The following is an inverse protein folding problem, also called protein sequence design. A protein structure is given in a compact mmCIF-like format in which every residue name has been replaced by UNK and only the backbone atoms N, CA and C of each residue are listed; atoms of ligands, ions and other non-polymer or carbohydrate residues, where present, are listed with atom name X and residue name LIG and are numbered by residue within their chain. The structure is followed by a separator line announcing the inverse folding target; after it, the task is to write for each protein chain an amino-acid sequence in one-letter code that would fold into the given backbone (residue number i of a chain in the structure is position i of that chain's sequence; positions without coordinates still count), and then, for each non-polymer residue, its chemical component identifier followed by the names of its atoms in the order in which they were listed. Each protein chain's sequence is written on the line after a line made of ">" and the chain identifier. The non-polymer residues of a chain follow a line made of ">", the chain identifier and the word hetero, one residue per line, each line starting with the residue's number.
data_IF_455463873902
#
_entry.id   IF_455463873902
#
_cell.length_a   1.000
_cell.length_b   1.000
_cell.length_c   1.000
_cell.angle_alpha   90.00
_cell.angle_beta   90.00
_cell.angle_gamma   90.00
#
_symmetry.space_group_name_H-M   'P 1'
#
loop_
_entity.id
_entity.type
_entity.pdbx_description
1 polymer ?
#
# COMPACT_ATOMS: atom_id res chain seq x y z
N UNK A 1 -8.99 -34.61 -17.26
CA UNK A 1 -9.26 -33.16 -17.33
C UNK A 1 -9.99 -32.50 -15.97
N UNK A 2 -8.89 -32.25 -14.99
CA UNK A 2 -9.15 -32.65 -13.52
C UNK A 2 -9.53 -30.86 -13.29
N UNK A 3 -11.00 -30.34 -13.03
CA UNK A 3 -11.20 -29.06 -12.63
C UNK A 3 -11.01 -29.13 -10.80
N UNK A 4 -9.63 -28.78 -10.63
CA UNK A 4 -9.31 -28.37 -8.94
C UNK A 4 -10.37 -27.32 -8.82
N UNK A 5 -11.51 -27.29 -7.52
CA UNK A 5 -11.97 -26.13 -7.30
C UNK A 5 -11.37 -25.69 -6.22
N UNK A 6 -10.28 -24.47 -6.69
CA UNK A 6 -9.77 -23.55 -5.75
C UNK A 6 -10.84 -23.00 -5.19
N UNK A 7 -11.24 -23.03 -4.16
CA UNK A 7 -12.14 -22.42 -3.40
C UNK A 7 -11.55 -20.68 -3.21
N UNK A 8 -12.60 -19.79 -3.94
CA UNK A 8 -12.89 -18.19 -4.35
C UNK A 8 -11.75 -17.81 -2.88
N UNK A 9 -11.72 -18.46 -1.67
CA UNK A 9 -12.01 -18.23 -0.22
C UNK A 9 -9.96 -18.54 -0.23
N UNK A 10 -8.98 -18.93 -1.06
CA UNK A 10 -7.98 -19.44 -0.89
C UNK A 10 -7.03 -18.40 -2.34
N UNK A 11 -7.67 -17.56 -2.82
CA UNK A 11 -6.52 -16.66 -3.63
C UNK A 11 -6.68 -15.12 -3.23
N UNK A 12 -8.13 -14.81 -1.98
CA UNK A 12 -7.80 -13.86 -0.97
C UNK A 12 -7.00 -14.11 0.02
N UNK A 13 -6.43 -15.07 0.14
CA UNK A 13 -5.60 -15.45 1.33
C UNK A 13 -3.82 -15.82 0.61
N UNK A 14 -3.75 -16.26 -0.60
CA UNK A 14 -2.71 -16.54 -1.26
C UNK A 14 -2.08 -14.69 -1.43
N UNK A 15 -3.09 -14.51 -1.87
CA UNK A 15 -2.56 -12.85 -2.40
C UNK A 15 -2.19 -11.68 -1.17
N UNK A 16 -3.37 -12.32 0.08
CA UNK A 16 -2.72 -11.29 1.11
C UNK A 16 -1.66 -11.49 1.75
N UNK A 17 -0.79 -12.92 1.38
CA UNK A 17 0.57 -13.10 1.74
C UNK A 17 1.79 -12.88 1.31
N UNK A 18 1.62 -12.72 -0.28
CA UNK A 18 2.46 -12.29 -1.18
C UNK A 18 2.65 -11.28 -1.59
N UNK A 19 1.32 -10.15 -1.46
CA UNK A 19 0.99 -9.13 -2.22
C UNK A 19 1.40 -7.72 -1.05
N UNK A 20 2.54 -7.24 -1.10
CA UNK A 20 3.05 -6.08 -0.10
C UNK A 20 1.75 -5.00 -0.01
N UNK A 21 0.81 -4.87 -1.67
CA UNK A 21 0.08 -3.38 -2.18
C UNK A 21 -0.79 -3.16 -1.36
N UNK A 22 -1.43 -4.14 -0.94
CA UNK A 22 -2.94 -3.89 -0.35
C UNK A 22 -2.50 -3.27 1.57
N UNK A 23 -1.95 -3.78 2.16
CA UNK A 23 -1.19 -3.46 3.30
C UNK A 23 -0.32 -2.23 3.35
N UNK A 24 0.70 -1.77 1.89
CA UNK A 24 1.07 -0.71 2.07
C UNK A 24 -0.10 0.60 1.42
N UNK A 25 -1.67 0.33 0.60
CA UNK A 25 -2.09 1.08 0.89
C UNK A 25 -2.87 1.33 2.36
N UNK A 26 -3.33 0.61 2.69
CA UNK A 26 -3.89 0.63 3.99
C UNK A 26 -2.85 1.88 4.87
N UNK A 27 -1.51 1.28 5.31
CA UNK A 27 -0.75 1.83 6.23
C UNK A 27 -0.84 3.76 5.60
N UNK A 28 -0.85 3.92 3.76
CA UNK A 28 -0.75 5.26 3.49
C UNK A 28 -1.81 6.02 3.80
N UNK A 29 -2.82 5.12 3.63
CA UNK A 29 -4.49 5.57 4.25
C UNK A 29 -4.45 6.03 5.68
N UNK A 30 -3.69 5.39 6.53
CA UNK A 30 -3.68 5.50 8.36
C UNK A 30 -3.42 6.40 8.07
N UNK A 31 -2.02 6.53 7.59
CA UNK A 31 -0.22 7.42 7.85
C UNK A 31 -1.74 9.07 7.29
N UNK A 32 -2.03 9.46 6.39
CA UNK A 32 -2.72 10.44 5.48
C UNK A 32 -4.15 10.99 6.75
N UNK A 33 -4.77 9.63 7.03
CA UNK A 33 -5.75 10.12 8.02
C UNK A 33 -5.52 10.62 9.65
N UNK A 34 -4.21 10.22 9.64
CA UNK A 34 -3.61 10.59 11.41
C UNK A 34 -2.84 12.12 11.29
N UNK A 35 -2.28 12.50 9.55
CA UNK A 35 -1.86 14.03 9.11
C UNK A 35 -3.28 15.00 9.17
N UNK A 36 -4.07 14.52 8.41
CA UNK A 36 -4.98 15.00 8.00
C UNK A 36 -4.95 15.70 6.77
N UNK A 37 -3.78 14.79 5.44
CA UNK A 37 -3.28 14.92 4.25
C UNK A 37 -4.21 14.26 3.18
N UNK A 38 -4.42 14.99 1.93
CA UNK A 38 -4.83 13.81 0.58
C UNK A 38 -3.63 12.96 0.53
N UNK A 39 -4.15 11.38 -0.13
CA UNK A 39 -3.39 10.88 -0.88
C UNK A 39 -2.38 11.65 -1.76
N UNK A 40 -3.22 12.16 -2.86
CA UNK A 40 -2.45 13.11 -3.82
C UNK A 40 -1.26 14.03 -3.20
N UNK A 41 -1.63 14.60 -2.45
CA UNK A 41 -0.40 15.50 -1.35
C UNK A 41 0.56 14.46 -0.74
N UNK A 42 0.09 13.30 -0.05
CA UNK A 42 1.35 12.13 0.02
C UNK A 42 2.14 11.86 -1.03
N UNK A 43 1.61 11.38 -1.94
CA UNK A 43 2.17 10.77 -3.56
C UNK A 43 3.32 11.44 -4.25
N UNK A 44 2.69 13.03 -3.62
CA UNK A 44 3.40 14.45 -4.14
C UNK A 44 4.43 14.48 -3.82
N UNK A 45 4.94 14.39 -2.17
CA UNK A 45 5.79 14.79 -1.19
C UNK A 45 6.67 13.56 -1.36
N UNK A 46 5.93 12.15 -1.45
CA UNK A 46 7.02 11.13 -1.29
C UNK A 46 7.90 10.85 -2.54
N UNK A 47 6.60 10.70 -3.55
CA UNK A 47 7.24 9.79 -4.66
C UNK A 47 7.11 10.75 -5.86
N UNK A 48 6.90 12.12 -5.60
CA UNK A 48 6.73 12.79 -6.45
C UNK A 48 5.44 13.11 -7.68
N UNK A 49 4.86 11.97 -7.27
CA UNK A 49 3.64 11.64 -8.22
C UNK A 49 2.39 11.27 -7.35
N UNK A 50 1.16 12.72 -7.58
CA UNK A 50 -0.10 12.75 -7.41
C UNK A 50 -1.13 11.63 -7.55
N UNK A 51 -0.71 10.61 -8.10
CA UNK A 51 -1.55 9.53 -8.67
C UNK A 51 -1.25 8.45 -8.20
N UNK A 52 -0.14 8.08 -7.81
CA UNK A 52 1.25 6.32 -7.08
C UNK A 52 -0.23 6.36 -7.04
N UNK A 53 -1.07 6.19 -5.40
CA UNK A 53 -1.60 5.64 -5.01
C UNK A 53 -3.08 5.13 -6.11
N UNK A 54 -3.42 5.57 -6.87
CA UNK A 54 -4.50 5.59 -7.31
C UNK A 54 -3.85 4.40 -8.72
N UNK A 55 -2.42 4.35 -9.34
CA UNK A 55 -1.80 3.56 -10.11
C UNK A 55 -1.77 1.97 -9.25
N UNK A 56 -1.30 2.50 -8.11
CA UNK A 56 -0.69 0.83 -7.11
C UNK A 56 -2.61 0.58 -7.05
N UNK A 57 -3.40 1.32 -6.41
CA UNK A 57 -4.92 0.66 -6.42
C UNK A 57 -5.27 -0.29 -7.65
N UNK A 58 -4.87 0.33 -8.58
CA UNK A 58 -5.40 -0.16 -10.29
C UNK A 58 -4.31 -1.44 -10.53
N UNK A 59 -3.48 -2.03 -9.81
CA UNK A 59 -2.52 -2.86 -9.99
C UNK A 59 -1.49 -2.97 -10.83
N UNK A 60 -0.91 -1.38 -10.58
CA UNK A 60 0.05 -1.17 -10.91
C UNK A 60 1.48 -1.53 -10.36
N UNK A 61 2.84 -2.06 -10.56
CA UNK A 61 3.95 -2.54 -10.54
C UNK A 61 4.64 -0.89 -10.06
N UNK A 62 5.18 -1.25 -8.77
CA UNK A 62 6.15 -0.44 -8.17
C UNK A 62 7.75 -0.82 -8.30
N UNK A 63 8.52 0.43 -8.45
CA UNK A 63 10.00 -0.25 -7.97
C UNK A 63 10.50 -0.63 -6.48
N UNK A 64 11.47 -1.25 -6.22
CA UNK A 64 11.66 -1.56 -4.47
C UNK A 64 12.24 -0.34 -3.81
N UNK A 65 12.48 0.94 -5.26
CA UNK A 65 13.11 2.58 -4.66
C UNK A 65 12.13 2.73 -3.82
N UNK A 66 10.89 3.09 -4.08
CA UNK A 66 9.26 4.12 -4.38
C UNK A 66 9.22 2.97 -3.41
N UNK A 67 8.98 1.73 -2.88
CA UNK A 67 8.50 1.18 -1.82
C UNK A 67 9.33 1.72 -0.75
N UNK A 68 10.84 1.38 -0.43
CA UNK A 68 11.64 1.91 0.28
C UNK A 68 11.45 3.41 0.72
N UNK A 69 11.12 4.59 0.04
CA UNK A 69 10.85 5.78 0.51
C UNK A 69 9.20 5.99 1.06
N UNK A 70 8.38 5.00 0.55
CA UNK A 70 7.46 5.10 1.16
C UNK A 70 7.31 4.46 2.56
N UNK A 71 7.92 3.16 2.63
CA UNK A 71 8.52 2.47 4.04
C UNK A 71 8.97 3.96 4.93
N UNK A 72 10.22 4.81 4.61
CA UNK A 72 10.79 5.51 5.12
C UNK A 72 9.76 6.97 5.66
N UNK A 73 9.11 7.11 4.37
CA UNK A 73 7.76 8.48 5.09
C UNK A 73 6.92 8.06 5.62
N UNK A 74 6.25 6.59 5.90
CA UNK A 74 5.27 6.23 6.91
C UNK A 74 5.88 5.81 8.29
N UNK A 75 7.10 5.14 8.50
CA UNK A 75 7.91 4.68 9.59
C UNK A 75 8.70 5.75 10.21
N UNK A 76 8.99 7.24 9.46
CA UNK A 76 9.10 8.47 10.04
C UNK A 76 7.58 9.63 10.78
N UNK A 77 6.56 9.10 10.47
CA UNK A 77 5.36 9.60 11.14
C UNK A 77 4.55 8.54 11.62
N UNK A 78 5.04 7.36 12.10
CA UNK A 78 4.87 6.15 12.92
C UNK A 78 5.11 6.14 14.08
N UNK A 79 6.39 7.14 14.30
CA UNK A 79 6.82 7.56 15.91
C UNK A 79 5.65 7.96 17.44
N UNK A 80 4.16 7.85 16.72
CA UNK A 80 3.25 8.07 18.03
C UNK A 80 3.41 6.57 18.56
N UNK A 81 3.74 5.92 19.73
CA UNK A 81 4.17 4.41 19.87
C UNK A 81 2.30 4.58 20.84
N UNK A 82 1.23 3.64 20.02
CA UNK A 82 -0.01 3.52 20.02
C UNK A 82 -0.14 3.31 21.70
N UNK A 83 -1.08 3.93 22.39
CA UNK A 83 -0.83 3.60 24.16
C UNK A 83 -1.67 2.58 24.45
#
# INVERSE_FOLDING_TARGET
>A
MVICPLTKWDFDHYNRRMNPIPLLLSRIADHCAARGIRESTFGRHVVNDGKFVARLRAGGSLTLKTLERVEAALTAGTDRPAS
#
